data_IF_379102015908
#
_entry.id   IF_379102015908
#
_cell.length_a   1.000
_cell.length_b   1.000
_cell.length_c   1.000
_cell.angle_alpha   90.00
_cell.angle_beta   90.00
_cell.angle_gamma   90.00
#
_symmetry.space_group_name_H-M   'P 1'
#
loop_
_entity.id
_entity.type
_entity.pdbx_description
1 polymer ?
#
# COMPACT_ATOMS: atom_id res chain seq x y z
N UNK A 1 -1.20 1.20 17.98
CA UNK A 1 -1.87 1.21 16.75
C UNK A 1 -1.34 0.53 15.67
N UNK A 2 -1.84 -0.27 15.35
CA UNK A 2 -1.26 -1.24 14.34
C UNK A 2 -1.43 -1.26 12.56
N UNK A 3 -1.14 -1.34 11.68
CA UNK A 3 -1.11 -1.21 10.30
C UNK A 3 -0.34 -2.13 9.89
N UNK A 4 -0.68 -2.76 8.35
CA UNK A 4 -0.08 -3.19 7.76
C UNK A 4 0.59 -2.78 5.93
N UNK A 5 1.55 -2.81 5.65
CA UNK A 5 2.03 -2.43 4.06
C UNK A 5 1.98 -3.69 3.74
N UNK A 6 1.07 -4.20 2.05
CA UNK A 6 1.11 -4.92 1.51
C UNK A 6 1.79 -4.76 0.31
N UNK A 7 3.18 -5.43 0.06
CA UNK A 7 4.23 -5.55 -1.23
C UNK A 7 4.13 -6.76 -1.80
N UNK A 8 4.56 -6.34 -3.15
CA UNK A 8 5.29 -7.40 -3.88
C UNK A 8 6.70 -8.52 -3.46
N UNK A 9 7.46 -7.67 -3.05
CA UNK A 9 8.72 -7.72 -2.19
C UNK A 9 9.43 -5.99 -2.01
N UNK A 10 10.15 -5.91 -0.55
CA UNK A 10 11.29 -4.92 -0.47
C UNK A 10 12.48 -4.68 -1.59
N UNK A 11 12.61 -4.40 -2.51
CA UNK A 11 13.58 -4.46 -2.97
C UNK A 11 14.66 -3.09 -3.23
N UNK A 12 15.77 -2.78 -3.83
CA UNK A 12 16.41 -1.64 -3.86
C UNK A 12 16.17 -0.38 -4.86
N UNK A 13 14.29 -0.95 -5.19
CA UNK A 13 13.87 0.01 -6.18
C UNK A 13 13.55 1.44 -5.17
N UNK A 14 13.35 2.68 -6.02
CA UNK A 14 12.75 3.44 -5.31
C UNK A 14 11.69 3.75 -4.11
N UNK A 15 11.00 2.74 -4.88
CA UNK A 15 9.67 2.41 -3.89
C UNK A 15 9.79 1.63 -2.50
N UNK A 16 10.23 0.63 -2.92
CA UNK A 16 11.49 -0.13 -1.78
C UNK A 16 12.50 0.21 -0.65
N UNK A 17 13.11 1.25 -1.12
CA UNK A 17 13.78 2.30 0.02
C UNK A 17 13.10 3.43 0.51
N UNK A 18 12.04 4.28 0.17
CA UNK A 18 10.91 4.92 0.24
C UNK A 18 9.88 4.09 1.60
N UNK A 19 9.44 3.18 1.48
CA UNK A 19 8.91 1.91 1.91
C UNK A 19 9.58 2.14 3.52
N UNK A 20 10.94 1.01 3.24
CA UNK A 20 11.62 0.98 4.36
C UNK A 20 12.43 1.90 5.31
N UNK A 21 12.35 3.27 4.03
CA UNK A 21 12.70 4.47 5.60
C UNK A 21 11.80 4.85 6.44
N UNK A 22 10.60 5.09 5.61
CA UNK A 22 9.76 5.45 6.72
C UNK A 22 9.07 4.82 7.49
N UNK A 23 9.04 3.30 7.45
CA UNK A 23 8.59 2.59 8.51
C UNK A 23 9.62 2.59 9.85
N UNK A 24 10.70 2.48 8.91
CA UNK A 24 12.25 2.63 10.05
C UNK A 24 12.27 4.22 11.20
N UNK A 25 11.52 4.97 10.38
CA UNK A 25 11.58 5.90 10.94
C UNK A 25 10.37 6.06 11.66
N UNK A 26 9.12 5.39 11.52
CA UNK A 26 7.76 5.30 12.50
C UNK A 26 8.36 4.24 13.63
N UNK A 27 8.88 3.50 13.57
CA UNK A 27 9.77 2.18 14.81
C UNK A 27 10.09 3.04 15.69
N UNK A 28 11.56 3.88 15.09
CA UNK A 28 12.51 4.38 15.68
C UNK A 28 11.74 5.63 17.11
N UNK A 29 10.67 6.35 16.37
CA UNK A 29 10.36 7.77 16.86
C UNK A 29 8.38 7.72 17.24
N UNK A 30 7.71 6.26 16.94
CA UNK A 30 6.87 6.20 17.47
C UNK A 30 6.63 5.07 18.36
N UNK A 31 6.49 5.36 19.81
CA UNK A 31 6.01 3.98 20.11
C UNK A 31 4.69 3.80 20.25
N UNK A 32 3.93 4.43 19.59
CA UNK A 32 2.74 3.54 20.00
C UNK A 32 1.88 2.61 18.20
N UNK A 33 2.87 3.26 17.80
CA UNK A 33 2.37 2.61 15.94
C UNK A 33 3.31 1.48 15.57
N UNK A 34 2.63 0.72 15.47
CA UNK A 34 3.50 -0.79 14.76
C UNK A 34 2.92 -0.89 13.29
N UNK A 35 4.11 -1.09 13.15
CA UNK A 35 3.60 -1.19 11.06
C UNK A 35 4.14 -3.01 10.93
N UNK A 36 3.80 -4.01 10.48
CA UNK A 36 3.70 -4.77 9.64
C UNK A 36 4.26 -4.31 8.64
N UNK A 37 4.96 -5.33 7.72
CA UNK A 37 5.08 -5.59 6.11
C UNK A 37 4.56 -7.14 5.90
N UNK A 38 3.72 -7.13 4.63
CA UNK A 38 3.67 -8.41 4.22
C UNK A 38 4.03 -8.61 2.63
N UNK A 39 4.60 -9.56 2.46
CA UNK A 39 5.34 -9.78 1.31
C UNK A 39 4.66 -11.20 0.88
N UNK A 40 4.51 -11.27 -0.75
CA UNK A 40 4.55 -12.04 -1.39
C UNK A 40 5.68 -13.08 -1.74
N UNK A 41 7.03 -12.08 -2.05
CA UNK A 41 8.24 -13.00 -2.15
C UNK A 41 9.18 -12.40 -1.44
N UNK A 42 10.79 -13.35 -1.38
CA UNK A 42 11.36 -13.23 -0.44
C UNK A 42 12.15 -11.37 -1.09
N UNK A 43 12.18 -10.90 0.18
CA UNK A 43 12.67 -9.05 0.20
C UNK A 43 13.95 -9.29 0.45
N UNK A 44 14.55 -8.41 -0.01
CA UNK A 44 16.37 -8.20 0.07
C UNK A 44 16.00 -6.58 0.28
N UNK A 45 16.06 -5.83 1.88
CA UNK A 45 15.86 -4.63 1.65
C UNK A 45 16.99 -3.43 1.20
N UNK A 46 16.62 -2.50 0.92
CA UNK A 46 18.35 -1.36 0.75
C UNK A 46 18.99 -0.64 2.20
N UNK A 47 17.85 -1.14 3.15
CA UNK A 47 18.62 -0.77 4.31
C UNK A 47 17.85 -2.12 5.34
N UNK A 48 18.59 -2.19 6.79
CA UNK A 48 18.27 -2.59 8.01
C UNK A 48 16.53 -2.48 7.76
N UNK A 49 15.87 -3.32 7.98
CA UNK A 49 14.71 -2.95 8.41
C UNK A 49 14.68 -2.71 9.72
N UNK A 50 13.42 -2.23 10.38
CA UNK A 50 13.35 -1.84 11.79
C UNK A 50 11.96 -2.42 11.92
N UNK A 51 11.28 -3.05 11.55
CA UNK A 51 9.53 -3.65 11.09
C UNK A 51 10.02 -5.13 10.82
N UNK A 52 8.32 -6.13 11.45
CA UNK A 52 8.42 -7.19 11.11
C UNK A 52 7.72 -7.18 9.49
N UNK A 53 8.49 -8.28 9.19
CA UNK A 53 8.00 -8.76 8.01
C UNK A 53 7.37 -10.52 8.35
N UNK A 54 5.91 -10.60 7.22
CA UNK A 54 4.87 -11.89 7.63
C UNK A 54 5.06 -11.75 6.02
N UNK A 55 4.33 -13.17 5.59
CA UNK A 55 3.74 -13.40 4.35
C UNK A 55 2.67 -13.10 4.34
N UNK A 56 2.35 -12.61 2.77
CA UNK A 56 0.82 -12.37 2.55
C UNK A 56 -0.19 -13.06 3.12
N UNK A 57 -0.21 -14.60 3.05
CA UNK A 57 -1.25 -15.22 3.46
C UNK A 57 -1.86 -14.89 5.09
N UNK A 58 -0.92 -14.11 5.86
CA UNK A 58 -1.00 -13.83 7.22
C UNK A 58 -2.03 -12.61 7.05
N UNK A 59 -2.56 -11.33 6.10
CA UNK A 59 -3.29 -10.84 5.70
C UNK A 59 -4.38 -10.75 6.23
N UNK A 60 -5.05 -12.46 6.23
CA UNK A 60 -6.14 -12.58 5.85
C UNK A 60 -6.89 -12.18 7.41
N UNK A 61 -5.97 -12.66 8.41
CA UNK A 61 -6.61 -12.50 9.64
C UNK A 61 -5.84 -11.68 10.90
N UNK A 62 -5.33 -10.28 10.08
CA UNK A 62 -5.02 -9.02 10.41
C UNK A 62 -5.72 -8.30 10.70
N UNK A 63 -6.30 -7.49 11.62
CA UNK A 63 -6.82 -6.64 12.24
C UNK A 63 -6.98 -5.06 12.24
N UNK A 64 -5.82 -5.13 11.65
CA UNK A 64 -5.52 -3.51 10.86
C UNK A 64 -6.12 -3.00 10.18
N UNK A 65 -5.58 -1.40 9.51
CA UNK A 65 -6.05 -0.69 8.08
C UNK A 65 -4.81 -1.61 7.43
N UNK A 66 -4.86 -1.72 6.36
CA UNK A 66 -3.52 -2.30 5.34
C UNK A 66 -4.29 -1.47 3.95
N UNK A 67 -2.20 -0.72 3.85
CA UNK A 67 -2.17 -0.72 2.50
C UNK A 67 -1.68 -1.35 1.21
N UNK A 68 -2.27 -1.78 0.55
CA UNK A 68 -1.48 -2.80 -0.83
C UNK A 68 -0.70 -1.16 -2.00
N UNK A 69 0.33 -1.90 -2.41
CA UNK A 69 1.37 -0.62 -2.82
C UNK A 69 1.22 -1.32 -4.57
N UNK A 70 0.63 -2.59 -5.32
CA UNK A 70 0.31 -3.14 -6.67
C UNK A 70 -0.72 -3.59 -6.77
N UNK A 71 -1.20 -3.76 -7.94
CA UNK A 71 -2.51 -4.52 -8.56
C UNK A 71 -2.59 -5.82 -7.64
N UNK A 72 -1.16 -6.46 -8.01
CA UNK A 72 -1.36 -7.99 -7.70
C UNK A 72 -1.76 -7.96 -6.40
N UNK A 73 -0.94 -7.23 -5.49
CA UNK A 73 -1.06 -7.26 -3.92
C UNK A 73 -2.98 -6.52 -3.51
N UNK A 74 -3.21 -5.49 -4.05
CA UNK A 74 -4.70 -5.43 -3.82
C UNK A 74 -5.64 -6.16 -4.22
N UNK A 75 -5.14 -7.11 -5.07
CA UNK A 75 -6.87 -8.18 -5.31
C UNK A 75 -6.27 -8.94 -4.67
N UNK A 76 -5.12 -9.47 -3.89
CA UNK A 76 -4.95 -9.96 -3.09
C UNK A 76 -5.70 -9.31 -1.31
N UNK A 77 -5.41 -8.47 -1.62
CA UNK A 77 -6.07 -7.16 0.27
C UNK A 77 -8.05 -7.49 -0.44
N UNK A 78 -8.45 -7.14 -1.45
CA UNK A 78 -9.28 -7.09 -1.66
C UNK A 78 -10.28 -8.22 -1.19
N UNK A 79 -9.64 -9.78 -1.76
CA UNK A 79 -10.25 -10.82 -0.99
C UNK A 79 -10.21 -11.00 0.13
N UNK A 80 -9.28 -10.56 1.05
CA UNK A 80 -8.70 -10.64 2.53
C UNK A 80 -9.74 -9.94 3.45
N UNK A 81 -10.49 -10.54 4.37
CA UNK A 81 -11.58 -10.56 5.19
C UNK A 81 -11.25 -9.63 6.82
N UNK A 82 -10.04 -10.05 7.39
CA UNK A 82 -9.24 -9.10 8.39
C UNK A 82 -9.37 -7.86 8.16
N UNK A 83 -9.35 -6.98 7.76
CA UNK A 83 -8.46 -5.84 7.41
C UNK A 83 -9.87 -4.93 7.43
N UNK A 84 -9.89 -4.26 8.58
CA UNK A 84 -11.59 -3.40 8.45
C UNK A 84 -11.04 -1.79 7.48
N UNK A 85 -10.28 -1.75 7.04
CA UNK A 85 -9.98 -0.73 5.73
C UNK A 85 -8.91 -0.99 5.06
N UNK A 86 -9.17 -1.15 4.05
CA UNK A 86 -8.15 -1.26 2.69
C UNK A 86 -7.65 -0.03 2.12
N UNK A 87 -6.36 0.42 1.66
CA UNK A 87 -6.39 1.55 1.15
C UNK A 87 -5.25 0.98 -0.31
N UNK A 88 -5.30 1.60 -1.13
CA UNK A 88 -4.52 1.08 -2.78
C UNK A 88 -3.46 2.62 -2.70
N UNK A 89 -2.22 1.86 -2.46
CA UNK A 89 -1.08 2.97 -2.88
C UNK A 89 -0.53 2.97 -4.30
N UNK A 90 -1.14 4.15 -5.17
CA UNK A 90 -0.82 4.09 -6.12
C UNK A 90 -0.29 4.79 -6.65
N UNK A 91 1.66 4.00 -6.85
CA UNK A 91 2.87 4.60 -6.86
C UNK A 91 3.20 4.97 -8.47
N UNK A 92 2.84 3.54 -9.35
CA UNK A 92 2.73 4.07 -10.67
C UNK A 92 1.27 3.62 -11.69
N UNK A 93 1.42 3.99 -12.80
CA UNK A 93 0.07 4.12 -13.83
C UNK A 93 0.44 2.21 -14.28
N UNK A 94 0.08 1.55 -13.19
CA UNK A 94 0.26 0.02 -13.91
C UNK A 94 -0.61 -0.58 -14.96
N UNK A 95 -1.65 0.00 -14.89
CA UNK A 95 -2.63 -0.25 -15.94
C UNK A 95 -2.66 -0.32 -17.70
N UNK A 96 -1.68 0.82 -17.63
CA UNK A 96 -1.27 1.13 -18.45
C UNK A 96 0.21 -0.01 -19.31
N UNK A 97 0.55 -0.94 -18.36
CA UNK A 97 1.35 -1.54 -18.93
C UNK A 97 1.35 -3.36 -18.53
N UNK A 98 0.33 -3.57 -17.58
CA UNK A 98 -0.46 -4.60 -17.23
C UNK A 98 -1.08 -5.70 -18.14
N UNK A 99 -0.42 -6.34 -19.33
CA UNK A 99 -1.37 -7.38 -19.66
C UNK A 99 -2.25 -8.12 -19.29
N UNK A 100 -1.46 -8.71 -17.81
CA UNK A 100 -2.30 -9.76 -17.06
C UNK A 100 -3.49 -9.32 -16.89
N UNK A 101 -3.66 -7.95 -16.25
CA UNK A 101 -4.93 -7.64 -15.85
C UNK A 101 -5.83 -7.29 -17.36
N UNK A 102 -7.31 -7.59 -17.34
CA UNK A 102 -8.35 -7.02 -18.30
C UNK A 102 -8.90 -5.91 -18.31
N UNK A 103 -9.76 -5.03 -18.21
CA UNK A 103 -10.74 -4.08 -18.36
C UNK A 103 -10.89 -3.95 -17.13
N UNK A 104 -12.36 -5.23 -16.99
CA UNK A 104 -13.03 -5.80 -16.13
C UNK A 104 -12.53 -5.61 -14.91
N UNK A 105 -10.90 -6.52 -15.37
CA UNK A 105 -10.19 -6.43 -13.45
C UNK A 105 -9.92 -5.55 -12.91
N UNK A 106 -9.31 -4.57 -14.00
CA UNK A 106 -8.91 -2.93 -13.58
C UNK A 106 -9.92 -2.10 -12.46
N UNK A 107 -11.42 -2.92 -13.33
CA UNK A 107 -12.48 -1.79 -13.22
C UNK A 107 -13.04 -1.90 -11.43
N UNK A 108 -12.54 -3.75 -11.40
CA UNK A 108 -13.47 -4.00 -10.45
C UNK A 108 -12.07 -3.81 -9.28
N UNK A 109 -10.63 -3.10 -9.29
CA UNK A 109 -9.72 -2.75 -8.84
C UNK A 109 -9.83 -0.96 -8.12
N UNK A 110 -9.88 -0.67 -9.15
CA UNK A 110 -9.79 0.92 -9.19
C UNK A 110 -11.51 1.77 -8.67
N UNK A 111 -12.11 0.86 -9.14
CA UNK A 111 -13.60 1.29 -8.76
C UNK A 111 -14.11 0.64 -7.38
N UNK A 112 -13.16 -0.18 -6.77
CA UNK A 112 -14.47 -0.96 -5.87
C UNK A 112 -14.35 0.01 -4.57
N UNK A 113 -15.61 0.26 -4.37
CA UNK A 113 -15.73 1.04 -2.46
C UNK A 113 -15.48 0.24 -1.46
N UNK A 114 -14.79 -0.62 -1.51
CA UNK A 114 -14.26 -2.01 -0.61
C UNK A 114 -12.66 -0.88 0.02
N UNK A 115 -11.86 -0.21 -0.85
CA UNK A 115 -10.75 -0.11 -1.09
C UNK A 115 -10.83 1.43 -1.08
N UNK A 116 -10.17 2.34 -0.71
CA UNK A 116 -9.30 3.65 -0.82
C UNK A 116 -8.59 3.70 -1.59
N UNK A 117 -8.24 5.03 -2.84
CA UNK A 117 -7.04 5.18 -3.25
C UNK A 117 -6.15 6.06 -2.96
N UNK A 118 -4.79 6.02 -3.06
CA UNK A 118 -3.60 6.87 -2.96
C UNK A 118 -3.16 7.20 -3.68
N UNK A 119 -3.15 8.23 -4.53
CA UNK A 119 -2.70 9.25 -5.52
C UNK A 119 -0.86 9.64 -4.63
N UNK A 120 0.34 9.33 -5.40
CA UNK A 120 2.22 9.72 -5.17
C UNK A 120 1.75 10.72 -5.67
N UNK A 121 0.79 12.22 -6.10
CA UNK A 121 0.86 13.42 -5.99
C UNK A 121 -0.32 13.76 -6.99
N UNK A 122 -0.25 15.32 -6.33
CA UNK A 122 -1.73 15.63 -7.04
C UNK A 122 -1.65 15.56 -8.89
N UNK A 123 -1.07 15.57 -9.46
CA UNK A 123 -0.83 15.08 -11.13
C UNK A 123 -1.25 14.04 -10.98
N UNK A 124 -0.43 12.52 -9.98
CA UNK A 124 -0.81 11.40 -10.46
C UNK A 124 -2.56 11.38 -9.93
N UNK A 125 -3.43 12.14 -8.80
CA UNK A 125 -4.87 11.92 -8.04
C UNK A 125 -5.53 12.34 -9.67
N UNK A 126 -5.29 13.49 -10.06
CA UNK A 126 -6.17 13.70 -11.57
C UNK A 126 -5.75 12.87 -12.87
N UNK A 127 -5.28 12.13 -13.01
CA UNK A 127 -4.94 11.31 -13.65
C UNK A 127 -5.65 9.50 -13.70
N UNK A 128 -5.44 9.76 -12.16
CA UNK A 128 -6.13 8.52 -11.98
C UNK A 128 -7.57 8.77 -11.79
N UNK A 129 -8.06 9.91 -11.49
CA UNK A 129 -9.53 10.65 -11.46
C UNK A 129 -10.24 10.84 -12.92
N UNK A 130 -9.08 11.23 -14.05
CA UNK A 130 -10.03 11.34 -15.55
C UNK A 130 -9.91 9.71 -15.87
N UNK A 131 -9.42 8.62 -15.68
CA UNK A 131 -9.59 7.25 -16.17
C UNK A 131 -10.48 6.50 -15.22
N UNK A 132 -10.37 6.49 -13.57
CA UNK A 132 -11.07 5.36 -12.85
C UNK A 132 -12.51 5.84 -11.78
N UNK A 133 -11.72 6.52 -10.39
CA UNK A 133 -12.41 7.41 -9.43
C UNK A 133 -10.87 7.93 -9.01
N UNK A 134 -11.29 9.14 -8.04
CA UNK A 134 -10.50 9.96 -8.04
C UNK A 134 -10.33 9.79 -6.70
N UNK A 135 -8.65 9.80 -6.45
CA UNK A 135 -8.41 8.72 -4.99
C UNK A 135 -8.89 9.88 -3.50
N UNK A 136 -9.03 9.68 -2.76
CA UNK A 136 -9.37 9.90 -1.61
C UNK A 136 -8.34 10.89 -1.11
N UNK A 137 -6.94 10.20 -1.00
CA UNK A 137 -5.79 11.09 -0.39
C UNK A 137 -4.56 10.84 -1.21
N UNK A 138 -3.84 11.60 -0.84
CA UNK A 138 -1.97 11.75 -1.65
C UNK A 138 -1.16 11.46 -0.81
N UNK A 139 -0.47 10.80 -0.83
CA UNK A 139 1.19 10.14 -0.25
C UNK A 139 2.08 10.49 -1.01
N UNK A 140 2.86 12.14 -0.97
CA UNK A 140 4.16 11.97 -1.67
C UNK A 140 5.49 10.93 -1.81
N UNK A 141 5.83 10.40 -2.10
CA UNK A 141 6.76 9.14 -2.51
C UNK A 141 6.96 8.44 -1.05
N UNK A 142 5.69 7.98 -0.42
CA UNK A 142 5.76 7.11 0.60
C UNK A 142 6.17 7.30 1.48
N UNK A 143 5.76 9.07 2.17
CA UNK A 143 6.76 9.60 3.17
C UNK A 143 5.58 8.74 4.72
N UNK A 144 6.76 9.13 6.22
CA UNK A 144 5.47 8.89 7.06
C UNK A 144 4.76 9.77 7.76
N UNK A 145 5.15 10.58 7.21
CA UNK A 145 3.67 12.31 7.78
C UNK A 145 2.02 11.69 7.09
N UNK A 146 2.89 11.75 6.45
CA UNK A 146 1.33 11.66 5.24
C UNK A 146 0.61 9.82 5.44
N UNK A 147 1.76 8.86 5.91
CA UNK A 147 1.07 7.61 6.11
C UNK A 147 0.57 7.74 7.69
N UNK A 148 0.87 8.02 8.37
CA UNK A 148 0.58 8.01 9.66
C UNK A 148 -0.52 8.62 9.42
N UNK A 149 -0.61 9.93 8.76
CA UNK A 149 -2.25 10.96 8.95
C UNK A 149 -2.98 9.73 8.45
N UNK A 150 -2.95 9.05 7.30
CA UNK A 150 -3.80 8.51 6.47
C UNK A 150 -4.36 7.40 7.12
N UNK A 151 -3.75 6.47 8.24
CA UNK A 151 -4.20 5.29 8.93
C UNK A 151 -4.40 5.64 10.58
N UNK A 152 -4.18 6.54 10.42
CA UNK A 152 -4.90 7.44 11.44
C UNK A 152 -6.06 8.13 11.41
N UNK A 153 -6.52 8.66 10.59
CA UNK A 153 -7.58 8.79 10.10
C UNK A 153 -9.15 8.00 9.60
N UNK A 154 -9.12 7.60 11.16
CA UNK A 154 -10.67 7.00 11.48
C UNK A 154 -12.30 7.96 11.27
#
# INVERSE_FOLDING_TARGET
MKAGILVDRIDSSQMGFNITNSINHISENMVNVDIIVFTRKPSLPPVTPLFASMSETEVWGFDGPVISTSLETTSTLLSATGPPKKYFYIWDLEWMRMESFTHKDLSNIYNSEKIELIARSKRHQDIIGKCWRYPSHIMNDFNHKDLIRIIKHE
#
